data_IF_946817972444
#
_entry.id   IF_946817972444
#
_cell.length_a   1.000
_cell.length_b   1.000
_cell.length_c   1.000
_cell.angle_alpha   90.00
_cell.angle_beta   90.00
_cell.angle_gamma   90.00
#
_symmetry.space_group_name_H-M   'P 1'
#
loop_
_entity.id
_entity.type
_entity.pdbx_description
1 polymer ?
#
# COMPACT_ATOMS: atom_id res chain seq x y z
N UNK A 1 0.25 -13.56 -2.95
CA UNK A 1 0.54 -15.06 -2.35
C UNK A 1 1.07 -14.51 -1.33
N UNK A 2 1.49 -15.42 -0.10
CA UNK A 2 2.13 -15.30 0.94
C UNK A 2 2.95 -16.81 0.94
N UNK A 3 4.89 -16.34 1.04
CA UNK A 3 5.22 -17.79 1.45
C UNK A 3 6.24 -17.37 2.56
N UNK A 4 6.12 -18.12 3.51
CA UNK A 4 7.13 -18.21 4.93
C UNK A 4 8.34 -19.13 4.23
N UNK A 5 9.47 -18.18 5.22
CA UNK A 5 10.52 -18.81 5.31
C UNK A 5 11.15 -19.88 5.43
N UNK A 6 10.35 -21.22 6.09
CA UNK A 6 10.46 -22.47 5.90
C UNK A 6 10.00 -23.21 4.75
N UNK A 7 8.77 -22.29 3.95
CA UNK A 7 8.28 -23.15 2.95
C UNK A 7 9.45 -22.62 1.63
N UNK A 8 9.63 -20.84 1.61
CA UNK A 8 10.73 -20.83 0.49
C UNK A 8 11.88 -21.97 -0.22
N UNK A 9 12.52 -21.65 -0.78
CA UNK A 9 13.46 -22.66 -1.50
C UNK A 9 14.80 -22.12 -1.31
N UNK A 10 15.34 -20.91 -0.83
CA UNK A 10 16.42 -20.02 -0.08
C UNK A 10 16.33 -19.73 1.26
N UNK A 11 15.19 -19.60 1.78
CA UNK A 11 14.70 -19.24 2.96
C UNK A 11 14.30 -17.63 3.48
N UNK A 12 14.02 -16.53 2.68
CA UNK A 12 13.19 -16.03 2.33
C UNK A 12 11.49 -15.54 2.39
N UNK A 13 11.34 -14.52 3.08
CA UNK A 13 10.10 -14.86 3.00
C UNK A 13 9.47 -13.65 1.85
N UNK A 14 8.09 -14.02 1.37
CA UNK A 14 7.52 -13.35 0.23
C UNK A 14 6.39 -13.27 0.52
N UNK A 15 6.21 -11.75 0.15
CA UNK A 15 4.60 -11.69 0.27
C UNK A 15 4.82 -10.31 -1.40
N UNK A 16 3.08 -11.34 -1.89
CA UNK A 16 3.41 -10.85 -3.84
C UNK A 16 2.06 -10.92 -3.63
N UNK A 17 1.78 -9.78 -4.90
CA UNK A 17 0.60 -9.52 -5.51
C UNK A 17 0.32 -8.77 -7.01
N UNK A 18 -0.37 -9.24 -7.50
CA UNK A 18 -1.20 -8.25 -8.76
C UNK A 18 -1.68 -7.10 -8.00
N UNK A 19 -1.52 -6.35 -9.03
CA UNK A 19 -2.34 -4.72 -8.76
C UNK A 19 -3.10 -5.35 -9.99
N UNK A 20 -4.33 -5.24 -10.13
CA UNK A 20 -5.51 -5.35 -10.87
C UNK A 20 -6.21 -3.81 -10.39
N UNK A 21 -6.82 -3.66 -12.07
CA UNK A 21 -7.86 -2.29 -11.37
C UNK A 21 -8.79 -2.37 -12.80
N UNK A 22 -9.66 -1.25 -12.62
CA UNK A 22 -10.84 -1.58 -13.67
C UNK A 22 -10.75 -1.30 -15.05
N UNK A 23 -9.91 -0.61 -15.36
CA UNK A 23 -9.14 -0.26 -16.70
C UNK A 23 -8.17 -1.37 -17.52
N UNK A 24 -7.97 -1.61 -18.71
CA UNK A 24 -7.27 -2.35 -19.55
C UNK A 24 -5.93 -1.54 -19.25
N UNK A 25 -5.39 0.00 -18.44
CA UNK A 25 -4.05 0.45 -18.49
C UNK A 25 -4.13 0.95 -17.08
N UNK A 26 -3.28 1.07 -16.32
CA UNK A 26 -2.71 2.19 -15.82
C UNK A 26 -1.59 2.51 -15.35
N UNK A 27 -0.59 3.22 -15.97
CA UNK A 27 0.90 3.15 -15.90
C UNK A 27 1.51 3.61 -14.33
N UNK A 28 2.21 2.04 -14.28
CA UNK A 28 2.48 2.38 -13.27
C UNK A 28 4.51 3.06 -13.03
N UNK A 29 4.87 3.51 -11.81
CA UNK A 29 5.68 4.11 -11.52
C UNK A 29 6.75 3.06 -10.10
N UNK A 30 7.87 2.73 -10.66
CA UNK A 30 8.53 2.51 -9.44
C UNK A 30 9.40 3.56 -8.95
N UNK A 31 9.51 4.05 -7.68
CA UNK A 31 10.08 5.41 -6.97
C UNK A 31 10.30 5.12 -5.50
N UNK A 32 11.42 5.47 -5.22
CA UNK A 32 11.93 5.37 -3.73
C UNK A 32 11.89 7.32 -3.09
N UNK A 33 11.22 6.72 -1.80
CA UNK A 33 10.91 7.60 -0.82
C UNK A 33 12.16 7.98 -0.01
N UNK A 34 13.00 8.62 -0.04
CA UNK A 34 14.01 8.59 0.74
C UNK A 34 13.23 9.45 2.30
N UNK A 35 14.01 8.62 3.09
CA UNK A 35 13.84 9.10 5.01
C UNK A 35 13.68 10.71 5.21
N UNK A 36 12.68 11.07 5.61
CA UNK A 36 12.08 12.28 6.15
C UNK A 36 11.59 12.43 7.25
N UNK A 37 11.99 13.22 8.13
CA UNK A 37 10.76 13.97 9.35
C UNK A 37 9.24 14.49 8.79
N UNK A 38 8.91 13.94 9.10
CA UNK A 38 7.04 14.22 8.87
C UNK A 38 6.12 15.50 9.88
N UNK A 39 5.85 16.01 8.93
CA UNK A 39 5.26 17.57 9.61
C UNK A 39 4.04 17.69 8.71
N UNK A 40 3.15 16.90 8.33
CA UNK A 40 2.43 17.37 6.71
C UNK A 40 0.96 16.31 7.36
N UNK A 41 -0.13 17.09 6.57
CA UNK A 41 -1.40 16.27 7.00
C UNK A 41 -1.70 15.62 5.59
N UNK A 42 -1.49 14.43 5.78
CA UNK A 42 -1.94 13.27 4.38
C UNK A 42 -3.47 13.48 4.18
N UNK A 43 -4.05 13.65 2.96
CA UNK A 43 -5.38 14.32 2.61
C UNK A 43 -5.84 12.82 1.67
N UNK A 44 -7.04 12.25 2.12
CA UNK A 44 -6.97 10.82 1.07
C UNK A 44 -7.41 11.81 -0.11
N UNK A 45 -7.74 11.76 -1.60
CA UNK A 45 -8.30 12.22 -2.37
C UNK A 45 -9.65 11.39 -2.82
N UNK A 46 -9.56 9.76 -2.60
CA UNK A 46 -10.59 9.20 -3.05
C UNK A 46 -11.72 9.57 -1.35
N UNK A 47 -11.44 9.90 -0.24
CA UNK A 47 -12.64 9.73 0.75
C UNK A 47 -12.29 11.25 1.47
N UNK A 48 -11.60 11.89 1.26
CA UNK A 48 -11.04 13.38 2.36
C UNK A 48 -10.89 12.95 3.68
N UNK A 49 -10.68 11.26 4.07
CA UNK A 49 -9.79 11.38 5.50
C UNK A 49 -8.70 12.17 5.73
N UNK A 50 -8.41 13.03 6.58
CA UNK A 50 -7.45 13.68 7.19
C UNK A 50 -6.61 12.41 7.80
N UNK A 51 -5.09 12.52 7.99
CA UNK A 51 -4.25 11.60 8.80
C UNK A 51 -3.12 12.50 8.90
N UNK A 52 -2.94 13.30 10.02
CA UNK A 52 -1.53 14.16 10.63
C UNK A 52 -0.77 12.96 10.45
N UNK A 53 0.68 13.17 9.55
CA UNK A 53 1.90 12.36 9.79
C UNK A 53 3.26 13.18 10.50
N UNK A 54 3.24 12.57 11.23
CA UNK A 54 4.19 13.39 12.58
C UNK A 54 5.51 12.59 12.74
N UNK A 55 6.62 12.87 13.22
CA UNK A 55 7.55 12.03 13.35
C UNK A 55 8.55 11.66 12.37
N UNK A 56 9.90 10.90 12.48
CA UNK A 56 10.41 10.08 11.52
C UNK A 56 10.02 9.05 11.15
N UNK A 57 10.30 9.39 9.51
CA UNK A 57 9.57 7.91 8.42
C UNK A 57 11.11 8.02 7.88
N UNK A 58 11.11 6.32 7.73
CA UNK A 58 11.68 5.51 7.45
C UNK A 58 12.05 5.79 5.60
N UNK A 59 13.05 5.30 5.06
CA UNK A 59 13.00 5.31 3.93
C UNK A 59 12.08 4.31 2.99
N UNK A 60 11.69 4.14 1.98
CA UNK A 60 11.00 3.00 1.60
C UNK A 60 10.61 3.38 -0.42
N UNK A 61 10.67 1.96 -0.86
CA UNK A 61 9.93 1.84 -2.12
C UNK A 61 8.73 1.69 -2.29
N UNK A 62 8.51 2.05 -3.48
CA UNK A 62 6.97 1.91 -3.67
C UNK A 62 6.86 1.69 -5.29
N UNK A 63 5.52 1.27 -5.60
CA UNK A 63 5.22 1.00 -6.79
C UNK A 63 3.21 1.90 -7.13
N UNK A 64 3.62 3.17 -7.93
CA UNK A 64 2.79 3.98 -7.42
C UNK A 64 1.83 4.09 -8.72
N UNK A 65 0.76 4.44 -8.81
CA UNK A 65 0.20 5.48 -10.14
C UNK A 65 0.97 6.60 -10.57
N UNK A 66 1.42 6.61 -11.70
CA UNK A 66 1.89 7.43 -12.63
C UNK A 66 1.41 8.92 -13.00
N UNK A 67 -0.35 8.60 -12.97
CA UNK A 67 -0.72 9.65 -12.63
C UNK A 67 -1.98 9.86 -11.81
N UNK A 68 -1.40 10.44 -10.68
CA UNK A 68 -2.49 10.30 -9.47
C UNK A 68 -3.49 11.36 -9.73
N UNK A 69 -4.70 10.75 -9.93
CA UNK A 69 -6.07 11.33 -10.71
C UNK A 69 -6.39 11.12 -8.93
N UNK A 70 -6.93 10.15 -8.36
CA UNK A 70 -7.28 8.95 -7.72
C UNK A 70 -6.60 8.97 -6.13
N UNK A 71 -5.05 9.40 -6.35
CA UNK A 71 -4.38 8.90 -5.06
C UNK A 71 -2.88 8.63 -5.96
N UNK A 72 -1.94 8.57 -4.52
CA UNK A 72 -0.87 8.05 -5.19
C UNK A 72 -0.86 6.75 -5.62
N UNK A 73 -1.66 5.94 -4.66
CA UNK A 73 -1.61 4.65 -4.49
C UNK A 73 -0.43 3.71 -4.58
N UNK A 74 0.73 3.94 -3.57
CA UNK A 74 1.85 3.57 -3.14
C UNK A 74 2.00 1.74 -2.97
N UNK A 75 1.11 1.17 -3.16
CA UNK A 75 1.02 -0.06 -3.66
C UNK A 75 1.85 -1.48 -2.57
N UNK A 76 2.90 -1.52 -2.92
CA UNK A 76 3.76 -2.20 -2.16
C UNK A 76 4.90 -1.45 -2.35
N UNK A 77 5.67 -2.24 -1.09
CA UNK A 77 7.23 -1.44 -0.82
C UNK A 77 8.24 -2.39 0.05
N UNK A 78 9.26 -2.02 0.40
CA UNK A 78 9.81 -2.48 1.05
C UNK A 78 11.01 -1.19 2.41
N UNK A 79 10.97 -1.23 3.06
CA UNK A 79 11.23 -0.28 3.55
C UNK A 79 12.83 -0.08 3.98
N UNK A 80 13.82 0.95 4.72
CA UNK A 80 14.75 0.98 4.99
C UNK A 80 15.07 -0.09 6.31
N UNK A 81 14.05 -1.01 6.69
CA UNK A 81 14.34 -1.70 7.99
C UNK A 81 13.92 -3.04 7.76
N UNK A 82 14.38 -3.43 6.41
CA UNK A 82 13.63 -4.76 5.56
C UNK A 82 11.86 -5.29 5.57
N UNK A 83 11.53 -3.91 6.03
CA UNK A 83 9.95 -4.27 6.03
C UNK A 83 8.92 -4.46 5.01
N UNK A 84 8.89 -5.48 4.00
CA UNK A 84 8.14 -5.65 3.44
C UNK A 84 6.45 -5.00 3.51
N UNK A 85 5.47 -4.51 2.61
CA UNK A 85 4.28 -4.44 2.86
C UNK A 85 4.03 -4.48 1.18
N UNK A 86 2.27 -5.01 0.98
CA UNK A 86 1.67 -4.76 0.21
C UNK A 86 0.18 -4.80 0.57
N UNK A 87 -0.91 -3.56 -0.25
CA UNK A 87 -1.78 -2.78 0.56
C UNK A 87 -2.42 -2.48 -1.10
N UNK A 88 -3.75 -3.38 -1.54
CA UNK A 88 -4.43 -3.77 -0.74
C UNK A 88 -4.77 -5.25 -1.91
N UNK A 89 -4.96 -6.41 -0.97
CA UNK A 89 -6.34 -7.33 -1.76
C UNK A 89 -7.78 -7.09 -1.68
N UNK A 90 -8.69 -6.66 -2.47
CA UNK A 90 -9.97 -6.28 -2.00
C UNK A 90 -10.73 -7.71 -1.66
N UNK A 91 -11.73 -7.47 -0.44
CA UNK A 91 -12.02 -8.86 -0.06
C UNK A 91 -13.63 -8.67 0.14
N UNK A 92 -14.29 -9.77 0.16
CA UNK A 92 -16.10 -9.65 0.63
C UNK A 92 -15.86 -9.33 2.15
N UNK A 93 -17.02 -9.13 2.05
CA UNK A 93 -18.15 -9.08 3.43
C UNK A 93 -19.21 -9.00 3.88
N UNK A 94 -19.76 -9.14 4.24
CA UNK A 94 -21.84 -9.48 4.39
C UNK A 94 -22.89 -8.53 5.45
N UNK A 95 -23.91 -8.74 4.84
CA UNK A 95 -24.80 -7.50 5.30
C UNK A 95 -25.09 -7.72 6.74
N UNK A 96 -24.51 -8.94 7.38
CA UNK A 96 -24.77 -9.30 9.02
C UNK A 96 -24.31 -8.15 9.77
N UNK A 97 -22.67 -7.60 9.13
CA UNK A 97 -21.59 -6.64 9.71
C UNK A 97 -22.02 -4.83 9.19
N UNK A 98 -23.47 -5.24 8.52
CA UNK A 98 -23.48 -4.14 7.90
C UNK A 98 -25.29 -3.71 9.13
N UNK A 99 -25.53 -4.59 9.65
CA UNK A 99 -27.04 -4.18 9.83
C UNK A 99 -27.72 -3.93 11.22
N UNK A 100 -26.71 -3.68 11.84
CA UNK A 100 -25.98 -2.82 13.46
C UNK A 100 -27.28 -1.90 13.07
N UNK A 101 -28.08 -1.13 12.71
CA UNK A 101 -29.17 -0.07 13.17
C UNK A 101 -28.74 1.18 12.00
N UNK A 102 -29.70 1.06 11.21
CA UNK A 102 -30.02 2.66 11.31
C UNK A 102 -31.60 2.69 10.89
#
# INVERSE_FOLDING_TARGET
>A
MLVGKKASLDGSTIVDRDEDYDQGFNEKCFVYYPAKNYDELFVSKGTGVEIPLKGEGCGFTAVRDAVEDYGRFDEQGINSYNVAMSSAESEASNRRVFDGSQ
#
